data_IF_210567356122
#
_entry.id   IF_210567356122
#
_cell.length_a   1.000
_cell.length_b   1.000
_cell.length_c   1.000
_cell.angle_alpha   90.00
_cell.angle_beta   90.00
_cell.angle_gamma   90.00
#
_symmetry.space_group_name_H-M   'P 1'
#
loop_
_entity.id
_entity.type
_entity.pdbx_description
1 polymer ?
#
# COMPACT_ATOMS: atom_id res chain seq x y z
N UNK A 1 -14.19 -7.74 -25.65
CA UNK A 1 -14.23 -8.40 -24.25
C UNK A 1 -13.80 -8.22 -22.79
N UNK A 2 -14.63 -7.81 -21.87
CA UNK A 2 -14.12 -7.13 -20.79
C UNK A 2 -13.61 -8.05 -19.70
N UNK A 3 -12.47 -8.39 -19.65
CA UNK A 3 -12.11 -9.73 -18.49
C UNK A 3 -12.62 -9.62 -16.66
N UNK A 4 -12.99 -10.04 -16.23
CA UNK A 4 -13.12 -9.89 -15.17
C UNK A 4 -12.10 -10.15 -14.31
N UNK A 5 -11.81 -9.06 -13.64
CA UNK A 5 -11.13 -8.14 -12.51
C UNK A 5 -10.78 -9.54 -11.34
N UNK A 6 -9.79 -9.51 -11.23
CA UNK A 6 -9.46 -10.68 -10.02
C UNK A 6 -9.09 -9.64 -8.80
N UNK A 7 -9.75 -10.45 -7.85
CA UNK A 7 -9.70 -9.92 -6.25
C UNK A 7 -8.74 -9.39 -5.88
N UNK A 8 -7.14 -9.47 -6.30
CA UNK A 8 -6.38 -8.66 -5.94
C UNK A 8 -6.80 -7.25 -6.86
N UNK A 9 -6.99 -7.02 -8.24
CA UNK A 9 -7.04 -5.80 -8.25
C UNK A 9 -8.26 -5.04 -8.12
N UNK A 10 -9.46 -5.92 -7.58
CA UNK A 10 -10.33 -5.37 -6.81
C UNK A 10 -10.27 -4.61 -5.60
N UNK A 11 -9.04 -5.19 -4.65
CA UNK A 11 -8.03 -4.82 -3.37
C UNK A 11 -7.61 -3.59 -3.35
N UNK A 12 -6.73 -3.83 -4.90
CA UNK A 12 -6.32 -2.82 -5.14
C UNK A 12 -6.77 -1.40 -5.30
N UNK A 13 -8.11 -1.20 -5.96
CA UNK A 13 -8.74 0.12 -6.40
C UNK A 13 -9.68 0.55 -5.07
N UNK A 14 -9.87 -0.37 -3.95
CA UNK A 14 -10.62 0.03 -2.67
C UNK A 14 -8.93 0.68 -1.65
N UNK A 15 -7.91 0.13 -2.19
CA UNK A 15 -6.80 0.54 -1.37
C UNK A 15 -6.71 1.62 -2.10
N UNK A 16 -6.10 2.42 -3.56
CA UNK A 16 -6.00 3.62 -3.77
C UNK A 16 -7.09 4.72 -3.73
N UNK A 17 -8.86 4.05 -3.31
CA UNK A 17 -9.84 5.36 -2.89
C UNK A 17 -9.40 5.11 -1.42
N UNK A 18 -9.22 4.55 -0.17
CA UNK A 18 -8.88 4.59 0.83
C UNK A 18 -7.63 5.71 1.08
N UNK A 19 -5.98 5.36 0.22
CA UNK A 19 -4.95 5.55 0.52
C UNK A 19 -5.24 7.41 -0.20
N UNK A 20 -6.21 7.55 -1.49
CA UNK A 20 -6.90 9.13 -1.86
C UNK A 20 -7.39 10.16 -0.25
N UNK A 21 -8.31 8.92 0.21
CA UNK A 21 -8.46 9.87 1.16
C UNK A 21 -7.71 10.34 2.69
N UNK A 22 -6.72 8.93 3.06
CA UNK A 22 -5.63 9.69 3.90
C UNK A 22 -4.78 10.75 3.30
N UNK A 23 -4.08 10.91 1.50
CA UNK A 23 -3.68 11.60 1.24
C UNK A 23 -4.48 12.98 1.30
N UNK A 24 -5.66 13.21 1.05
CA UNK A 24 -6.14 14.83 1.52
C UNK A 24 -6.74 14.64 2.83
N UNK A 25 -6.45 14.36 3.49
CA UNK A 25 -6.73 14.40 5.12
C UNK A 25 -5.42 15.05 5.44
N UNK A 26 -4.34 14.42 5.41
CA UNK A 26 -2.86 14.53 5.86
C UNK A 26 -2.17 15.79 4.99
N UNK A 27 -2.53 15.81 3.79
CA UNK A 27 -2.11 16.59 2.70
C UNK A 27 -0.33 15.76 2.23
N UNK A 28 -0.25 14.47 2.62
CA UNK A 28 0.79 14.07 2.17
C UNK A 28 0.29 12.94 1.15
N UNK A 29 1.58 13.14 0.21
CA UNK A 29 0.54 12.05 -1.47
C UNK A 29 2.30 11.05 -1.22
N UNK A 30 1.84 10.63 -1.64
CA UNK A 30 2.84 8.95 -1.70
C UNK A 30 2.91 8.62 -3.25
N UNK A 31 3.89 8.81 -4.07
CA UNK A 31 4.24 8.43 -5.67
C UNK A 31 5.26 7.12 -5.39
N UNK A 32 4.45 6.16 -5.77
CA UNK A 32 4.85 4.40 -5.74
C UNK A 32 5.51 4.30 -7.08
N UNK A 33 6.94 4.31 -7.63
CA UNK A 33 7.43 3.68 -8.74
C UNK A 33 7.74 2.44 -8.33
N UNK A 34 7.52 1.14 -8.89
CA UNK A 34 7.63 -0.15 -9.08
C UNK A 34 8.21 -0.76 -7.65
N UNK A 35 7.63 -0.26 -6.43
CA UNK A 35 7.60 -0.34 -4.87
C UNK A 35 6.67 -1.19 -4.62
N UNK A 36 5.67 -1.63 -5.44
CA UNK A 36 4.17 -2.14 -3.90
C UNK A 36 4.57 -3.40 -3.55
N UNK A 37 4.53 -4.18 -2.98
CA UNK A 37 4.03 -5.66 -2.16
C UNK A 37 2.60 -5.97 -2.21
N UNK A 38 2.59 -6.78 -2.67
CA UNK A 38 0.99 -7.43 -2.74
C UNK A 38 0.97 -8.61 -1.61
N UNK A 39 0.04 -8.86 -0.43
CA UNK A 39 -0.07 -10.03 -0.29
C UNK A 39 -0.80 -11.31 -1.01
N UNK A 40 0.04 -12.53 -0.55
CA UNK A 40 -0.42 -13.58 -1.54
C UNK A 40 -1.85 -13.96 -0.94
N UNK A 41 -1.52 -13.80 0.88
CA UNK A 41 -2.83 -14.95 1.66
C UNK A 41 -3.29 -13.16 2.57
N UNK A 42 -3.87 -13.56 2.89
CA UNK A 42 -5.28 -12.81 3.84
C UNK A 42 -4.16 -13.00 5.10
N UNK A 43 -4.01 -11.66 5.67
CA UNK A 43 -3.44 -11.55 6.97
C UNK A 43 -1.67 -11.37 7.00
N UNK A 44 -1.13 -11.69 6.32
CA UNK A 44 0.32 -11.56 6.01
C UNK A 44 0.79 -10.35 5.83
N UNK A 45 -0.33 -8.83 5.90
CA UNK A 45 0.71 -7.45 6.61
C UNK A 45 -0.06 -7.33 8.03
N UNK A 46 -0.79 -8.23 8.27
CA UNK A 46 -1.31 -7.92 9.66
C UNK A 46 -0.49 -7.40 10.79
N UNK A 47 1.01 -7.32 10.93
CA UNK A 47 1.75 -6.39 11.66
C UNK A 47 2.78 -6.04 10.99
N UNK A 48 2.56 -5.40 9.60
CA UNK A 48 3.43 -4.40 8.80
C UNK A 48 2.99 -3.21 9.51
N UNK A 49 4.46 -2.47 10.10
CA UNK A 49 4.47 -0.87 10.21
C UNK A 49 5.23 -0.28 9.17
N UNK A 50 5.29 1.10 9.16
CA UNK A 50 6.49 2.01 8.05
C UNK A 50 7.00 2.47 8.83
N UNK A 51 8.23 2.76 8.32
CA UNK A 51 9.42 3.54 8.63
C UNK A 51 9.51 4.97 7.71
N UNK A 52 9.36 6.39 8.21
CA UNK A 52 9.95 7.07 7.72
C UNK A 52 11.31 7.54 7.59
N UNK A 53 12.02 7.55 6.35
CA UNK A 53 12.82 8.28 6.26
C UNK A 53 13.20 9.62 5.78
N UNK A 54 12.62 10.56 7.12
CA UNK A 54 12.19 11.91 6.71
C UNK A 54 13.44 12.52 5.52
N UNK A 55 14.47 12.28 6.14
CA UNK A 55 15.82 13.37 5.21
C UNK A 55 16.01 12.39 3.63
N UNK A 56 15.34 11.20 3.16
CA UNK A 56 15.24 11.40 1.88
C UNK A 56 13.94 11.10 1.67
N UNK A 57 12.59 11.38 2.07
CA UNK A 57 11.79 11.13 1.60
C UNK A 57 10.85 9.95 1.59
N UNK A 58 11.95 8.90 1.88
CA UNK A 58 11.64 7.17 1.69
C UNK A 58 10.20 7.01 2.88
N UNK A 59 9.40 5.84 2.86
CA UNK A 59 8.74 5.38 3.25
C UNK A 59 9.05 3.49 3.31
N UNK A 60 9.59 3.11 3.92
CA UNK A 60 9.95 1.77 4.14
C UNK A 60 8.98 1.08 4.84
N UNK A 61 8.38 -0.14 4.02
CA UNK A 61 7.15 -1.52 4.90
C UNK A 61 8.31 -1.92 6.14
N UNK A 62 8.38 -2.11 7.03
CA UNK A 62 8.77 -2.99 8.23
C UNK A 62 7.38 -4.48 8.46
N UNK A 63 8.50 -5.55 8.20
CA UNK A 63 8.22 -6.76 8.30
C UNK A 63 8.58 -7.14 9.74
N UNK A 64 7.73 -8.17 10.65
CA UNK A 64 8.37 -8.43 12.07
C UNK A 64 9.17 -10.07 11.68
N UNK A 65 10.19 -9.74 12.17
CA UNK A 65 10.87 -11.09 11.81
C UNK A 65 10.12 -12.01 12.67
N UNK A 66 10.28 -13.54 12.03
CA UNK A 66 9.91 -14.48 12.12
C UNK A 66 10.57 -14.95 14.03
#
# INVERSE_FOLDING_TARGET
MNTPQSTTEINYDKFIAELTELTRKYGVAIQSVGGVILADTQGEFSKVSYRADISSGDLYPEFPED
#
